data_IF_578093721284
#
_entry.id   IF_578093721284
#
_cell.length_a   1.000
_cell.length_b   1.000
_cell.length_c   1.000
_cell.angle_alpha   90.00
_cell.angle_beta   90.00
_cell.angle_gamma   90.00
#
_symmetry.space_group_name_H-M   'P 1'
#
loop_
_entity.id
_entity.type
_entity.pdbx_description
1 polymer ?
#
# COMPACT_ATOMS: atom_id res chain seq x y z
N UNK A 1 20.34 1.02 -9.87
CA UNK A 1 19.62 2.07 -8.64
C UNK A 1 18.46 2.26 -8.85
N UNK A 2 18.01 1.69 -8.42
CA UNK A 2 16.54 1.43 -7.72
C UNK A 2 16.63 1.97 -6.51
N UNK A 3 15.41 3.20 -6.67
CA UNK A 3 16.03 4.52 -6.00
C UNK A 3 15.10 4.37 -4.74
N UNK A 4 15.88 4.09 -3.33
CA UNK A 4 15.45 3.94 -2.27
C UNK A 4 13.67 4.31 -2.06
N UNK A 5 13.42 4.96 -2.42
CA UNK A 5 11.79 5.70 -2.72
C UNK A 5 10.98 4.75 -3.20
N UNK A 6 11.69 4.06 -4.08
CA UNK A 6 10.83 3.25 -4.87
C UNK A 6 10.57 1.95 -4.46
N UNK A 7 11.73 1.39 -3.46
CA UNK A 7 11.24 0.31 -2.81
C UNK A 7 10.25 0.49 -1.53
N UNK A 8 10.76 1.70 -0.78
CA UNK A 8 9.50 1.60 0.15
C UNK A 8 8.25 2.09 -0.59
N UNK A 9 8.34 2.75 -1.50
CA UNK A 9 6.44 2.28 -2.04
C UNK A 9 6.08 1.52 -1.97
N UNK A 10 6.88 0.43 -3.10
CA UNK A 10 6.05 -0.72 -3.08
C UNK A 10 6.18 -1.41 -1.92
N UNK A 11 6.76 -1.37 -1.00
CA UNK A 11 6.70 -1.90 0.59
C UNK A 11 5.42 -1.15 0.75
N UNK A 12 4.93 -0.11 0.89
CA UNK A 12 4.22 0.58 1.58
C UNK A 12 2.72 -0.51 1.03
N UNK A 13 2.84 -0.06 -0.21
CA UNK A 13 1.57 -1.03 -0.97
C UNK A 13 1.21 -2.56 -0.48
N UNK A 14 2.75 -2.98 -0.63
CA UNK A 14 2.60 -4.26 0.47
C UNK A 14 1.72 -4.46 1.48
N UNK A 15 2.18 -4.06 2.43
CA UNK A 15 2.57 -3.80 4.17
C UNK A 15 0.41 -3.22 4.30
N UNK A 16 0.22 -2.31 3.80
CA UNK A 16 -0.58 -1.37 3.99
C UNK A 16 -2.30 -1.70 3.07
N UNK A 17 -1.94 -2.10 1.75
CA UNK A 17 -3.21 -3.07 0.69
C UNK A 17 -2.48 -4.22 0.43
N UNK A 18 -2.04 -4.72 -0.04
CA UNK A 18 -1.85 -6.47 -0.09
C UNK A 18 -2.38 -7.31 0.86
N UNK A 19 -1.37 -6.75 1.87
CA UNK A 19 -1.62 -7.82 3.16
C UNK A 19 -3.19 -7.59 3.65
N UNK A 20 -4.04 -6.71 3.95
CA UNK A 20 -5.32 -6.37 4.16
C UNK A 20 -6.25 -6.97 3.27
N UNK A 21 -5.89 -6.46 1.62
CA UNK A 21 -6.51 -7.46 0.99
C UNK A 21 -6.65 -8.98 1.34
N UNK A 22 -5.84 -9.53 1.59
CA UNK A 22 -6.16 -11.10 2.16
C UNK A 22 -7.09 -11.24 3.35
N UNK A 23 -7.59 -10.29 3.72
CA UNK A 23 -8.55 -10.27 4.99
C UNK A 23 -10.46 -10.00 4.55
N UNK A 24 -9.99 -9.33 3.25
CA UNK A 24 -11.39 -9.17 2.21
C UNK A 24 -12.24 -10.20 2.02
N UNK A 25 -13.45 -10.19 2.33
CA UNK A 25 -14.56 -11.41 2.20
C UNK A 25 -14.40 -11.47 0.76
N UNK A 26 -14.08 -12.80 0.69
CA UNK A 26 -13.59 -13.86 -0.61
C UNK A 26 -12.25 -13.45 -1.06
N UNK A 27 -11.29 -13.10 -0.17
CA UNK A 27 -9.84 -12.96 0.08
C UNK A 27 -9.26 -12.13 -1.35
N UNK A 28 -7.70 -12.15 -1.35
CA UNK A 28 -7.00 -10.88 -2.56
C UNK A 28 -8.02 -10.96 -3.61
N UNK A 29 -8.32 -12.33 -4.68
CA UNK A 29 -8.78 -12.17 -5.37
C UNK A 29 -10.26 -11.38 -5.51
N UNK A 30 -10.18 -11.57 -4.95
CA UNK A 30 -12.13 -10.89 -4.44
C UNK A 30 -12.05 -8.82 -4.76
N UNK A 31 -11.06 -9.26 -3.21
CA UNK A 31 -10.27 -7.47 -2.88
C UNK A 31 -10.13 -6.79 -4.48
N UNK A 32 -9.43 -7.94 -4.91
CA UNK A 32 -8.96 -7.08 -6.94
C UNK A 32 -9.73 -6.66 -7.47
N UNK A 33 -10.59 -8.34 -7.94
CA UNK A 33 -12.22 -7.27 -8.64
C UNK A 33 -12.67 -6.39 -8.16
N UNK A 34 -13.26 -5.97 -6.97
CA UNK A 34 -13.42 -5.03 -5.90
C UNK A 34 -12.32 -3.95 -5.78
N UNK A 35 -11.80 -3.80 -6.31
CA UNK A 35 -10.64 -2.46 -5.57
C UNK A 35 -10.91 -1.22 -4.86
N UNK A 36 -12.07 -0.77 -5.48
CA UNK A 36 -12.46 0.38 -4.43
C UNK A 36 -13.21 0.00 -3.32
N UNK A 37 -13.96 -0.67 -3.56
CA UNK A 37 -14.92 -1.47 -2.27
C UNK A 37 -13.51 -2.09 -1.41
N UNK A 38 -12.84 -2.60 -1.57
CA UNK A 38 -12.05 -2.95 -0.84
C UNK A 38 -11.21 -1.82 0.17
N UNK A 39 -10.39 -1.26 -0.92
CA UNK A 39 -10.19 -0.47 -0.69
C UNK A 39 -10.55 0.69 0.87
N UNK A 40 -11.65 0.75 0.67
CA UNK A 40 -12.75 1.76 1.23
C UNK A 40 -12.82 0.96 2.76
N UNK A 41 -13.08 -0.56 2.65
CA UNK A 41 -13.30 -1.60 3.91
C UNK A 41 -11.81 -1.34 4.35
N UNK A 42 -10.63 -1.43 3.61
CA UNK A 42 -9.52 -1.18 4.73
C UNK A 42 -9.21 -0.22 4.98
N UNK A 43 -9.31 0.79 4.34
CA UNK A 43 -9.07 2.42 5.29
C UNK A 43 -9.55 2.43 6.22
N UNK A 44 -10.86 1.90 6.58
CA UNK A 44 -11.71 2.17 8.07
C UNK A 44 -11.38 0.82 9.18
N UNK A 45 -10.68 0.22 8.50
CA UNK A 45 -10.28 -1.07 9.77
C UNK A 45 -9.35 -0.50 10.71
N UNK A 46 -9.95 -0.09 11.81
CA UNK A 46 -8.95 0.16 13.01
C UNK A 46 -7.54 -1.06 13.27
N UNK A 47 -7.54 -1.73 12.47
CA UNK A 47 -6.41 -2.93 12.54
C UNK A 47 -5.25 -2.97 11.53
N UNK A 48 -5.45 -1.85 10.37
CA UNK A 48 -4.74 -1.63 9.47
C UNK A 48 -4.15 -0.13 9.41
N UNK A 49 -3.12 -0.20 8.93
CA UNK A 49 -2.17 1.10 9.13
C UNK A 49 -2.55 1.84 7.89
N UNK A 50 -2.96 1.78 7.22
CA UNK A 50 -4.13 2.63 5.78
C UNK A 50 -4.61 3.20 6.11
N UNK A 51 -5.07 3.69 7.13
CA UNK A 51 -6.31 4.44 7.52
C UNK A 51 -5.26 5.68 8.40
N UNK A 52 -4.52 5.20 8.72
CA UNK A 52 -3.26 6.05 9.70
C UNK A 52 -2.28 7.21 8.73
N UNK A 53 -1.99 6.07 7.60
CA UNK A 53 -1.39 6.49 6.33
C UNK A 53 -1.98 7.10 5.61
N UNK A 54 -3.08 6.79 4.70
CA UNK A 54 -3.45 7.22 3.85
C UNK A 54 -4.78 7.92 4.15
N UNK A 55 -5.39 7.82 5.19
CA UNK A 55 -6.72 8.13 5.81
C UNK A 55 -6.48 9.20 6.90
N UNK A 56 -7.90 9.62 7.13
CA UNK A 56 -7.97 11.12 7.95
C UNK A 56 -7.70 10.55 9.17
N UNK A 57 -7.25 9.41 9.65
CA UNK A 57 -6.98 9.02 11.36
C UNK A 57 -5.63 9.46 11.68
N UNK A 58 -4.92 9.97 12.27
CA UNK A 58 -3.97 10.37 13.08
C UNK A 58 -3.60 9.38 14.01
N UNK A 59 -2.51 8.56 14.17
CA UNK A 59 -1.91 7.90 15.01
C UNK A 59 -0.89 8.61 15.64
N UNK A 60 -0.93 8.73 16.86
CA UNK A 60 -0.02 9.08 18.07
C UNK A 60 1.59 8.65 17.76
N UNK A 61 1.55 7.00 17.01
CA UNK A 61 2.75 6.41 17.13
C UNK A 61 3.18 6.22 15.76
N UNK A 62 3.03 6.59 14.80
CA UNK A 62 2.55 6.56 13.15
C UNK A 62 3.22 8.00 12.82
N UNK A 63 4.71 7.84 12.25
CA UNK A 63 5.20 9.06 11.37
C UNK A 63 5.14 9.13 10.14
N UNK A 64 4.12 10.30 9.27
CA UNK A 64 3.74 9.82 8.06
C UNK A 64 5.06 10.94 7.10
N UNK A 65 6.32 11.42 7.56
CA UNK A 65 7.06 12.17 6.63
C UNK A 65 7.71 11.75 5.59
N UNK A 66 8.37 10.42 5.91
CA UNK A 66 8.55 9.25 4.74
C UNK A 66 7.56 9.36 3.40
N UNK A 67 6.33 9.10 3.96
CA UNK A 67 5.40 8.21 2.91
C UNK A 67 4.52 9.66 2.44
N UNK A 68 4.43 10.32 3.95
CA UNK A 68 3.69 11.69 3.10
C UNK A 68 4.57 12.88 2.19
N UNK A 69 5.02 12.59 1.93
CA UNK A 69 6.50 13.40 0.97
C UNK A 69 6.35 12.65 -0.25
N UNK A 70 6.32 11.09 -0.19
CA UNK A 70 6.27 10.00 -1.98
C UNK A 70 4.37 10.21 -1.73
N UNK A 71 3.58 10.78 -1.16
CA UNK A 71 1.97 9.98 -1.48
C UNK A 71 1.67 12.03 -0.76
N UNK A 72 1.57 12.37 -1.38
CA UNK A 72 0.74 14.22 -0.43
C UNK A 72 -0.25 14.22 -0.44
N UNK A 73 -1.36 13.24 -1.20
CA UNK A 73 -2.54 12.80 -0.43
C UNK A 73 -3.00 11.54 -0.52
N UNK A 74 -4.35 11.05 -0.34
CA UNK A 74 -4.96 9.71 -0.51
C UNK A 74 -5.22 8.99 -1.59
N UNK A 75 -5.80 9.91 -2.57
CA UNK A 75 -5.61 9.67 -4.28
C UNK A 75 -4.88 9.42 -4.79
N UNK A 76 -3.67 9.79 -4.81
CA UNK A 76 -2.35 9.67 -5.33
C UNK A 76 -1.69 8.21 -4.71
N UNK A 77 -1.75 7.95 -3.27
CA UNK A 77 -1.54 6.63 -2.66
C UNK A 77 -2.60 5.85 -3.27
N UNK A 78 -4.11 5.61 -3.35
CA UNK A 78 -5.19 4.94 -3.96
C UNK A 78 -4.99 4.61 -5.41
N UNK A 79 -4.64 5.70 -6.49
CA UNK A 79 -4.14 4.87 -7.27
C UNK A 79 -2.61 4.58 -7.89
N UNK A 80 -1.66 4.78 -7.20
CA UNK A 80 -0.36 4.10 -6.93
C UNK A 80 -0.67 2.61 -6.59
N UNK A 81 -1.36 2.17 -5.28
CA UNK A 81 -2.33 0.92 -4.64
C UNK A 81 -2.85 0.43 -6.11
N UNK A 82 -3.68 0.62 -6.60
CA UNK A 82 -4.29 -0.15 -7.92
C UNK A 82 -3.33 -0.17 -9.05
N UNK A 83 -2.49 0.49 -8.83
CA UNK A 83 -1.56 0.29 -9.95
C UNK A 83 -0.44 -0.77 -9.59
N UNK A 84 -0.20 -0.92 -8.13
CA UNK A 84 0.66 -2.59 -7.59
C UNK A 84 -0.21 -3.49 -7.95
N UNK A 85 -1.30 -3.39 -7.85
CA UNK A 85 -2.25 -4.73 -7.09
C UNK A 85 -3.01 -5.16 -8.66
N UNK A 86 -3.02 -4.21 -9.79
CA UNK A 86 -3.18 -4.98 -10.90
C UNK A 86 -2.32 -4.99 -11.99
N UNK A 87 -1.16 -4.35 -12.06
CA UNK A 87 -0.37 -4.16 -12.65
C UNK A 87 1.04 -4.65 -12.64
N UNK A 88 1.45 -5.02 -11.38
CA UNK A 88 2.71 -5.29 -10.84
C UNK A 88 2.63 -6.37 -10.24
N UNK A 89 3.59 -7.37 -10.25
CA UNK A 89 3.89 -8.47 -9.31
C UNK A 89 4.89 -7.86 -8.40
N UNK A 90 4.12 -7.05 -7.08
CA UNK A 90 4.60 -6.53 -5.92
C UNK A 90 6.21 -7.60 -5.35
N UNK A 91 5.94 -8.81 -5.89
CA UNK A 91 6.91 -9.74 -5.02
C UNK A 91 8.35 -9.57 -5.84
N UNK A 92 8.30 -9.71 -7.54
CA UNK A 92 9.04 -9.71 -8.32
C UNK A 92 9.89 -7.90 -7.95
N UNK A 93 9.04 -6.64 -8.11
CA UNK A 93 9.58 -5.53 -8.03
C UNK A 93 10.33 -5.52 -6.75
N UNK A 94 9.87 -6.38 -5.75
CA UNK A 94 10.61 -5.85 -3.80
C UNK A 94 11.91 -7.15 -4.41
N UNK A 95 11.96 -8.25 -4.87
CA UNK A 95 13.13 -9.04 -5.06
C UNK A 95 13.96 -8.36 -5.86
N UNK A 96 14.02 -7.28 -6.79
CA UNK A 96 14.95 -6.83 -7.85
C UNK A 96 15.13 -5.50 -6.98
N UNK A 97 14.32 -4.76 -6.36
CA UNK A 97 14.86 -3.55 -5.15
C UNK A 97 15.99 -4.07 -4.45
N UNK A 98 15.71 -5.26 -4.01
CA UNK A 98 16.97 -6.42 -3.07
C UNK A 98 18.11 -6.05 -3.86
N UNK A 99 17.84 -6.62 -4.87
CA UNK A 99 19.44 -7.61 -5.58
C UNK A 99 20.22 -5.82 -5.77
N UNK A 100 19.31 -4.93 -6.24
CA UNK A 100 20.59 -3.94 -6.11
C UNK A 100 20.87 -3.08 -5.62
N UNK A 101 20.92 -3.77 -3.81
CA UNK A 101 21.42 -3.09 -2.62
C UNK A 101 22.77 -3.72 -2.56
N UNK A 102 23.09 -5.08 -2.57
CA UNK A 102 24.31 -6.33 -3.09
C UNK A 102 25.37 -5.70 -3.75
#
# INVERSE_FOLDING_TARGET
MVDSDTYLRYLSAYIQVKNPFELYDGGLKKAVEEFDEAFDSVIQNPFCSLGDYAGDRKSPIIDKDLLGEIFPNKNDYKKFARECILGMNLEEKLGDAIKDVE
#
